data_IF_600851486228
#
_entry.id   IF_600851486228
#
_cell.length_a   1.000
_cell.length_b   1.000
_cell.length_c   1.000
_cell.angle_alpha   90.00
_cell.angle_beta   90.00
_cell.angle_gamma   90.00
#
_symmetry.space_group_name_H-M   'P 1'
#
loop_
_entity.id
_entity.type
_entity.pdbx_description
1 polymer ?
#
# COMPACT_ATOMS: atom_id res chain seq x y z
N UNK A 1 18.51 16.53 65.29
CA UNK A 1 17.66 14.83 65.59
C UNK A 1 16.42 14.62 64.86
N UNK A 2 16.56 14.23 63.78
CA UNK A 2 16.86 13.14 62.78
C UNK A 2 15.31 12.59 62.43
N UNK A 3 14.79 12.00 61.90
CA UNK A 3 15.49 12.02 60.29
C UNK A 3 14.42 12.04 59.57
N UNK A 4 14.09 12.76 58.46
CA UNK A 4 13.10 12.74 57.16
C UNK A 4 12.92 11.62 56.40
N UNK A 5 12.96 10.62 56.24
CA UNK A 5 12.68 9.20 55.87
C UNK A 5 11.89 9.74 54.03
N UNK A 6 12.81 10.21 53.46
CA UNK A 6 12.97 10.16 51.86
C UNK A 6 11.83 9.27 50.96
N UNK A 7 11.20 9.80 50.17
CA UNK A 7 10.01 8.49 49.65
C UNK A 7 9.96 9.09 48.09
N UNK A 8 11.17 9.04 47.99
CA UNK A 8 11.97 9.02 46.41
C UNK A 8 11.72 7.58 45.94
N UNK A 9 10.40 7.31 44.69
CA UNK A 9 10.32 6.24 43.98
C UNK A 9 11.63 5.17 43.35
N UNK A 10 12.32 4.39 44.20
CA UNK A 10 13.16 3.64 43.84
C UNK A 10 13.06 3.12 42.70
N UNK A 11 14.01 3.04 42.06
CA UNK A 11 14.48 2.58 40.48
C UNK A 11 14.44 1.07 40.36
N UNK A 12 13.01 0.25 39.65
CA UNK A 12 13.39 -0.93 39.30
C UNK A 12 14.30 -1.82 39.09
N UNK A 13 15.47 -1.33 38.84
CA UNK A 13 17.01 -1.80 38.85
C UNK A 13 17.34 -1.89 40.86
N UNK A 14 17.35 -0.85 41.52
CA UNK A 14 17.69 -1.16 42.76
C UNK A 14 16.84 -2.33 43.58
N UNK A 15 15.61 -2.40 43.53
CA UNK A 15 14.83 -3.20 43.64
C UNK A 15 14.78 -4.72 43.69
N UNK A 16 15.49 -4.63 42.40
CA UNK A 16 15.77 -6.25 41.45
C UNK A 16 17.24 -6.68 42.05
N UNK A 17 18.18 -5.81 42.64
CA UNK A 17 19.74 -5.91 42.96
C UNK A 17 19.30 -6.34 44.98
N UNK A 18 18.53 -5.73 45.32
CA UNK A 18 18.03 -5.99 46.96
C UNK A 18 17.11 -7.27 46.85
N UNK A 19 16.53 -7.52 46.40
CA UNK A 19 15.60 -8.84 46.86
C UNK A 19 15.88 -9.67 46.17
N UNK A 20 16.88 -9.82 45.09
CA UNK A 20 17.12 -11.20 44.33
C UNK A 20 18.56 -11.07 44.07
N UNK A 21 19.50 -10.25 44.05
CA UNK A 21 20.87 -10.32 43.87
C UNK A 21 21.23 -10.42 42.49
N UNK A 22 20.34 -10.17 41.42
CA UNK A 22 20.10 -10.20 40.13
C UNK A 22 20.95 -8.98 39.81
N UNK A 23 21.88 -9.32 39.47
CA UNK A 23 22.53 -7.87 38.86
C UNK A 23 22.13 -7.93 36.78
N UNK A 24 20.63 -6.85 36.91
CA UNK A 24 20.32 -6.72 35.48
C UNK A 24 21.68 -6.01 33.91
N UNK A 25 22.48 -6.76 33.59
CA UNK A 25 23.11 -5.76 32.52
C UNK A 25 22.84 -4.91 32.34
N UNK A 26 23.38 -3.71 32.12
CA UNK A 26 23.42 -2.38 31.41
C UNK A 26 22.56 -2.85 30.32
N UNK A 27 21.91 -1.75 29.38
CA UNK A 27 21.10 -2.14 27.91
C UNK A 27 23.26 -1.79 27.16
N UNK A 28 23.20 -2.99 26.65
CA UNK A 28 24.22 -2.61 25.28
C UNK A 28 24.24 -1.58 24.74
N UNK A 29 25.00 -1.17 24.98
CA UNK A 29 24.87 0.42 23.75
C UNK A 29 24.97 -0.10 22.78
N UNK A 30 23.93 0.12 22.00
CA UNK A 30 23.82 -0.43 20.73
C UNK A 30 25.15 0.15 20.04
N UNK A 31 25.68 -0.73 19.46
CA UNK A 31 27.22 0.15 18.80
C UNK A 31 26.47 0.48 17.29
N UNK A 32 26.93 2.02 17.10
CA UNK A 32 26.42 3.03 16.04
C UNK A 32 26.98 2.50 15.00
N UNK A 33 25.71 1.68 14.09
CA UNK A 33 26.50 1.27 12.52
C UNK A 33 26.74 2.36 12.26
N UNK A 34 27.50 2.60 12.12
CA UNK A 34 28.11 3.77 10.88
C UNK A 34 28.19 3.16 9.18
N UNK A 35 27.05 3.41 8.54
CA UNK A 35 27.17 2.49 7.50
C UNK A 35 28.07 3.65 6.65
N UNK A 36 28.48 3.28 5.51
CA UNK A 36 29.34 4.54 4.65
C UNK A 36 28.41 4.78 3.21
N UNK A 37 27.89 6.02 3.61
CA UNK A 37 26.81 6.35 2.46
C UNK A 37 27.79 6.74 1.14
N UNK A 38 28.75 6.81 0.98
CA UNK A 38 29.30 6.98 -0.15
C UNK A 38 29.57 5.42 -0.82
N UNK A 39 28.85 4.13 -0.54
CA UNK A 39 28.80 3.26 -1.75
C UNK A 39 27.65 3.49 -2.40
N UNK A 40 26.81 4.13 -2.19
CA UNK A 40 25.50 4.27 -2.44
C UNK A 40 25.22 5.50 -3.78
N UNK A 41 24.66 4.90 -4.96
CA UNK A 41 24.35 5.67 -6.09
C UNK A 41 22.76 6.15 -5.54
N UNK A 42 22.88 7.17 -6.70
CA UNK A 42 21.42 7.24 -6.71
C UNK A 42 20.49 6.13 -7.99
N UNK A 43 19.75 5.46 -7.04
CA UNK A 43 18.50 4.59 -7.63
C UNK A 43 17.30 4.79 -8.18
N UNK A 44 16.99 4.38 -9.62
CA UNK A 44 15.74 4.45 -10.00
C UNK A 44 14.99 3.70 -9.92
N UNK A 45 13.20 3.37 -10.69
CA UNK A 45 12.32 2.23 -10.61
C UNK A 45 12.79 1.40 -11.10
N UNK A 46 13.69 1.38 -12.22
CA UNK A 46 13.97 0.57 -13.16
C UNK A 46 14.97 -0.67 -12.24
N UNK A 47 16.51 0.44 -11.43
CA UNK A 47 16.38 -0.91 -10.46
C UNK A 47 16.05 -1.02 -9.37
N UNK A 48 14.92 -0.77 -8.80
CA UNK A 48 13.86 -1.52 -7.91
C UNK A 48 13.22 -2.66 -8.34
N UNK A 49 12.83 -2.20 -9.61
CA UNK A 49 12.11 -3.74 -10.78
C UNK A 49 13.23 -4.40 -10.41
N UNK A 50 14.63 -4.43 -10.87
CA UNK A 50 15.60 -6.01 -10.83
C UNK A 50 15.44 -6.76 -9.72
N UNK A 51 16.10 -5.49 -9.05
CA UNK A 51 16.24 -5.78 -7.38
C UNK A 51 15.22 -6.69 -6.85
N UNK A 52 14.00 -6.03 -6.59
CA UNK A 52 12.81 -6.57 -6.31
C UNK A 52 12.45 -8.08 -7.53
N UNK A 53 12.98 -7.72 -8.47
CA UNK A 53 12.51 -8.80 -9.33
C UNK A 53 13.19 -9.95 -9.15
N UNK A 54 14.08 -10.58 -8.23
CA UNK A 54 15.05 -11.63 -7.94
C UNK A 54 13.89 -12.61 -7.18
N UNK A 55 13.28 -11.64 -6.49
CA UNK A 55 12.34 -12.92 -5.97
C UNK A 55 10.49 -12.80 -5.97
N UNK A 56 9.91 -11.33 -7.03
CA UNK A 56 8.58 -10.83 -7.23
C UNK A 56 8.98 -10.78 -8.69
N UNK A 57 8.14 -11.90 -9.76
CA UNK A 57 8.61 -11.75 -10.87
C UNK A 57 7.42 -11.12 -11.60
N UNK A 58 7.90 -9.93 -12.52
CA UNK A 58 6.43 -9.43 -13.45
C UNK A 58 6.32 -8.46 -12.21
N UNK A 59 5.06 -7.69 -12.26
CA UNK A 59 4.20 -6.59 -11.16
C UNK A 59 4.62 -5.67 -11.25
N UNK A 60 5.41 -5.36 -11.94
CA UNK A 60 6.84 -4.47 -12.02
C UNK A 60 5.89 -2.94 -11.17
N UNK A 61 5.18 -2.94 -11.95
CA UNK A 61 4.49 -1.01 -11.06
C UNK A 61 4.05 -1.53 -9.55
N UNK A 62 3.40 -3.19 -9.34
CA UNK A 62 3.09 -2.96 -8.13
C UNK A 62 3.81 -3.20 -7.42
N UNK A 63 5.18 -3.73 -7.53
CA UNK A 63 5.98 -4.07 -6.52
C UNK A 63 7.17 -2.64 -6.23
N UNK A 64 7.36 -1.87 -6.86
CA UNK A 64 7.72 -0.42 -7.03
C UNK A 64 6.82 0.38 -6.27
N UNK A 65 5.89 0.38 -7.06
CA UNK A 65 4.48 1.55 -5.78
C UNK A 65 4.44 0.72 -4.16
N UNK A 66 4.39 -0.77 -3.82
CA UNK A 66 4.02 -1.05 -2.79
C UNK A 66 5.92 -0.86 -1.98
N UNK A 67 6.81 -0.83 -2.54
CA UNK A 67 7.94 -0.86 -1.88
C UNK A 67 8.33 0.61 -1.18
N UNK A 68 7.98 1.35 -2.40
CA UNK A 68 7.63 3.14 -1.98
C UNK A 68 6.45 3.93 -1.13
N UNK A 69 5.66 2.71 -0.91
CA UNK A 69 4.63 2.54 0.17
C UNK A 69 5.01 1.89 1.44
N UNK A 70 5.85 1.12 1.60
CA UNK A 70 6.61 0.53 2.93
C UNK A 70 7.69 1.51 3.29
N UNK A 71 8.89 2.31 2.26
CA UNK A 71 9.51 3.06 2.60
C UNK A 71 9.14 4.36 3.22
N UNK A 72 7.75 5.31 2.91
CA UNK A 72 7.01 6.40 2.70
C UNK A 72 6.73 6.51 4.52
N UNK A 73 7.08 5.64 5.92
CA UNK A 73 6.77 4.88 6.79
C UNK A 73 7.90 6.00 7.35
N UNK A 74 8.91 5.99 6.61
CA UNK A 74 10.13 6.91 7.67
C UNK A 74 10.13 8.65 6.81
N UNK A 75 9.14 9.01 6.42
CA UNK A 75 8.74 10.14 6.39
C UNK A 75 7.52 10.86 7.62
N UNK A 76 7.59 11.98 7.51
CA UNK A 76 7.20 12.38 8.60
C UNK A 76 5.19 12.74 8.04
N UNK A 77 5.10 12.70 6.97
CA UNK A 77 3.44 13.11 6.50
C UNK A 77 3.02 12.58 4.88
N UNK A 78 3.95 11.62 4.79
CA UNK A 78 3.98 11.66 3.03
C UNK A 78 3.71 10.14 3.20
N UNK A 79 2.81 9.27 4.08
CA UNK A 79 2.44 7.57 4.04
C UNK A 79 2.03 7.16 3.22
N UNK A 80 1.91 6.06 2.15
CA UNK A 80 0.41 6.06 1.20
C UNK A 80 0.40 4.54 1.46
N UNK A 81 -1.00 4.51 1.78
CA UNK A 81 -1.83 2.93 1.88
C UNK A 81 -2.30 2.54 0.81
N UNK A 82 -2.22 1.11 0.90
CA UNK A 82 -2.38 0.16 -0.42
C UNK A 82 -3.61 -0.89 -0.08
N UNK A 83 -4.51 -0.80 -0.88
CA UNK A 83 -5.44 -2.12 -0.82
C UNK A 83 -4.94 -2.71 -2.10
N UNK A 84 -5.00 -4.09 -1.88
CA UNK A 84 -4.16 -4.99 -3.00
C UNK A 84 -5.91 -5.83 -3.11
N UNK A 85 -6.39 -5.52 -4.07
CA UNK A 85 -7.79 -5.86 -4.69
C UNK A 85 -8.05 -7.36 -6.26
N UNK A 86 -8.17 -8.23 -5.93
CA UNK A 86 -8.36 -9.32 -6.89
C UNK A 86 -8.69 -10.51 -6.73
N UNK A 87 -9.23 -11.58 -7.26
CA UNK A 87 -9.39 -12.86 -7.03
C UNK A 87 -8.63 -13.66 -6.35
N UNK A 88 -9.30 -14.73 -5.15
CA UNK A 88 -8.09 -15.36 -4.73
C UNK A 88 -6.83 -16.05 -6.01
N UNK A 89 -6.13 -16.25 -4.82
CA UNK A 89 -4.94 -17.21 -5.62
C UNK A 89 -4.30 -16.65 -6.71
N UNK A 90 -4.30 -14.86 -6.59
CA UNK A 90 -3.43 -13.87 -7.57
C UNK A 90 -2.44 -13.47 -7.04
N UNK A 91 -2.26 -14.10 -5.72
CA UNK A 91 -0.41 -13.40 -4.99
C UNK A 91 -0.71 -12.22 -4.66
N UNK A 92 -1.80 -11.72 -4.26
CA UNK A 92 -1.83 -10.32 -3.61
C UNK A 92 -1.13 -10.12 -2.14
N UNK A 93 -0.49 -11.41 -1.68
CA UNK A 93 -0.14 -10.99 -0.34
C UNK A 93 0.96 -11.52 -0.31
N UNK A 94 1.25 -11.63 -1.20
CA UNK A 94 2.99 -12.17 -1.33
C UNK A 94 4.06 -10.68 -2.12
N UNK A 95 3.48 -9.97 -2.80
CA UNK A 95 4.40 -8.49 -3.26
C UNK A 95 4.67 -7.92 -1.51
N UNK A 96 3.39 -7.75 -1.25
CA UNK A 96 4.03 -6.74 0.30
C UNK A 96 4.63 -7.49 1.57
N UNK A 97 4.33 -8.76 1.13
CA UNK A 97 4.94 -9.94 2.72
C UNK A 97 6.02 -10.26 1.84
N UNK A 98 6.86 -10.65 0.87
CA UNK A 98 8.24 -10.16 0.48
C UNK A 98 8.72 -9.19 0.20
N UNK A 99 8.66 -8.03 -0.03
CA UNK A 99 8.91 -6.70 -0.12
C UNK A 99 9.34 -6.29 1.66
N UNK A 100 8.05 -6.79 2.11
CA UNK A 100 8.89 -6.56 3.86
C UNK A 100 9.77 -7.00 4.28
N UNK A 101 10.54 -8.10 3.60
CA UNK A 101 11.69 -8.84 4.15
C UNK A 101 12.96 -7.76 4.59
N UNK A 102 13.04 -6.45 3.52
CA UNK A 102 13.90 -5.71 3.54
C UNK A 102 13.46 -4.61 4.32
N UNK A 103 12.71 -4.80 5.11
CA UNK A 103 12.96 -3.53 5.97
C UNK A 103 13.19 -4.45 7.91
N UNK A 104 13.70 -3.39 8.79
CA UNK A 104 13.42 -3.62 10.04
C UNK A 104 12.42 -4.16 10.60
N UNK A 105 12.66 -5.42 11.43
CA UNK A 105 11.79 -6.49 11.77
C UNK A 105 10.65 -5.55 12.94
N UNK A 106 11.40 -4.58 13.34
CA UNK A 106 10.71 -3.84 14.69
C UNK A 106 9.53 -3.00 14.31
N UNK A 107 9.81 -2.57 12.86
CA UNK A 107 8.92 -1.63 12.09
C UNK A 107 7.93 -2.31 11.46
N UNK A 108 7.80 -3.73 11.45
CA UNK A 108 6.49 -4.23 10.79
C UNK A 108 5.67 -5.18 11.74
N UNK A 109 4.39 -4.73 11.62
CA UNK A 109 3.06 -5.37 12.40
C UNK A 109 2.34 -6.22 11.13
N UNK A 110 2.27 -8.04 11.18
CA UNK A 110 2.16 -8.92 10.28
C UNK A 110 0.35 -9.22 11.25
N UNK A 111 -1.06 -8.64 10.39
CA UNK A 111 -1.93 -9.12 11.33
C UNK A 111 -2.64 -10.45 10.73
N UNK A 112 -3.38 -11.15 10.57
CA UNK A 112 -4.16 -12.19 10.22
C UNK A 112 -5.87 -11.45 9.95
N UNK A 113 -6.52 -11.62 11.25
CA UNK A 113 -7.69 -10.55 11.55
C UNK A 113 -7.55 -10.31 12.85
N UNK A 114 -8.29 -9.11 13.05
CA UNK A 114 -8.26 -7.99 14.67
C UNK A 114 -9.37 -7.09 14.55
N UNK A 115 -9.91 -7.22 15.81
CA UNK A 115 -10.77 -6.33 16.15
C UNK A 115 -10.40 -5.02 16.89
N UNK A 116 -11.01 -4.24 16.87
CA UNK A 116 -10.35 -2.89 17.55
C UNK A 116 -9.70 -3.17 18.80
N UNK A 117 -10.67 -3.62 19.74
CA UNK A 117 -10.02 -3.80 21.34
C UNK A 117 -8.57 -4.44 20.85
N UNK A 118 -8.61 -5.90 20.60
CA UNK A 118 -7.81 -6.22 20.56
C UNK A 118 -6.65 -5.42 19.74
N UNK A 119 -6.76 -4.84 18.91
CA UNK A 119 -5.88 -4.03 18.19
C UNK A 119 -4.89 -3.48 19.44
N UNK A 120 -5.59 -2.33 20.15
CA UNK A 120 -5.44 -1.58 20.93
C UNK A 120 -4.88 -2.30 22.32
N UNK A 121 -4.94 -3.50 22.47
CA UNK A 121 -4.63 -3.88 23.75
C UNK A 121 -3.04 -4.88 23.47
N UNK A 122 -2.65 -5.42 22.22
CA UNK A 122 -1.44 -5.45 22.06
C UNK A 122 -0.69 -4.37 21.55
N UNK A 123 -0.94 -4.00 20.82
CA UNK A 123 -0.25 -2.40 20.39
C UNK A 123 0.04 -1.57 21.67
N UNK A 124 -0.80 -1.33 22.48
CA UNK A 124 -0.99 -0.17 23.40
C UNK A 124 -0.34 -0.49 24.74
N UNK A 125 0.25 0.28 24.98
CA UNK A 125 0.78 0.37 26.29
C UNK A 125 0.36 0.68 27.53
N UNK A 126 -0.17 0.12 28.46
CA UNK A 126 -1.73 0.60 29.54
C UNK A 126 -0.78 1.59 30.64
N UNK A 127 -1.16 2.64 31.21
CA UNK A 127 -0.59 3.98 31.64
C UNK A 127 -1.78 3.69 32.86
N UNK A 128 -1.56 3.18 34.31
CA UNK A 128 -2.35 3.16 35.38
C UNK A 128 -2.49 4.51 36.04
N UNK A 129 -2.02 5.72 35.23
CA UNK A 129 -2.30 6.93 35.92
C UNK A 129 -3.29 7.69 35.89
N UNK A 130 -3.17 7.67 34.41
CA UNK A 130 -3.76 8.20 33.42
C UNK A 130 -4.95 7.35 32.46
N UNK A 131 -5.22 5.94 33.00
CA UNK A 131 -6.11 5.22 32.93
C UNK A 131 -6.63 4.68 31.34
N UNK A 132 -5.67 5.19 30.72
CA UNK A 132 -5.03 5.64 28.69
C UNK A 132 -4.27 4.09 28.27
N UNK A 133 -4.66 3.57 27.08
CA UNK A 133 -3.78 2.82 26.47
C UNK A 133 -2.97 3.96 25.48
N UNK A 134 -1.55 3.48 25.34
CA UNK A 134 -0.82 4.71 24.08
C UNK A 134 -0.83 3.58 22.66
N UNK A 135 -1.07 3.65 22.19
CA UNK A 135 -0.73 2.86 20.30
C UNK A 135 0.29 4.10 19.78
N UNK A 136 1.43 3.24 19.75
CA UNK A 136 2.24 4.09 18.67
C UNK A 136 2.56 3.27 17.58
N UNK A 137 2.05 4.04 16.49
CA UNK A 137 1.96 3.49 15.12
C UNK A 137 2.93 4.18 14.10
N UNK A 138 3.64 5.39 14.74
CA UNK A 138 4.67 5.78 13.96
C UNK A 138 5.70 4.87 13.47
N UNK A 139 6.37 4.99 12.37
CA UNK A 139 7.28 4.33 11.20
C UNK A 139 6.56 3.12 11.49
N UNK A 140 5.59 2.63 11.64
CA UNK A 140 5.14 1.26 11.56
C UNK A 140 4.74 1.12 9.97
N UNK A 141 4.87 -0.14 9.30
CA UNK A 141 4.22 -1.01 8.19
C UNK A 141 3.52 -2.08 8.77
N UNK A 142 2.29 -1.54 8.88
CA UNK A 142 0.97 -2.57 8.99
C UNK A 142 0.68 -3.44 7.80
N UNK A 143 0.75 -4.53 7.94
CA UNK A 143 0.35 -5.13 6.62
C UNK A 143 -0.88 -6.54 7.63
N UNK A 144 -2.20 -6.18 7.02
CA UNK A 144 -3.55 -7.13 7.27
C UNK A 144 -3.11 -8.25 5.78
N UNK A 145 -2.99 -9.56 6.19
CA UNK A 145 -3.52 -10.60 5.34
C UNK A 145 -4.30 -10.88 4.92
N UNK A 146 -5.65 -10.20 5.45
CA UNK A 146 -7.06 -10.26 4.70
C UNK A 146 -7.74 -9.17 5.04
N UNK A 147 -8.91 -8.46 4.30
CA UNK A 147 -9.35 -7.86 4.72
C UNK A 147 -9.68 -7.70 6.32
N UNK A 148 -9.16 -6.29 6.56
CA UNK A 148 -9.41 -5.96 8.07
C UNK A 148 -11.30 -5.48 8.75
N UNK A 149 -11.34 -5.58 9.63
CA UNK A 149 -12.89 -5.10 10.48
C UNK A 149 -12.99 -3.76 9.77
N UNK A 150 -13.84 -3.99 9.63
CA UNK A 150 -15.11 -2.42 8.71
C UNK A 150 -14.60 -1.36 10.44
N UNK A 151 -15.24 -2.13 11.51
CA UNK A 151 -14.83 -1.15 12.58
C UNK A 151 -13.62 -0.76 12.98
N UNK A 152 -12.19 -1.42 12.84
CA UNK A 152 -10.89 -1.24 12.64
C UNK A 152 -10.35 -0.23 12.13
N UNK A 153 -10.76 0.20 10.33
CA UNK A 153 -10.58 0.80 9.30
C UNK A 153 -10.99 2.23 9.86
N UNK A 154 -12.79 2.39 10.48
CA UNK A 154 -13.17 3.52 10.28
C UNK A 154 -12.27 4.16 11.84
N UNK A 155 -12.11 3.23 12.58
CA UNK A 155 -10.84 3.96 13.89
C UNK A 155 -9.70 4.42 13.20
N UNK A 156 -9.10 3.63 12.29
CA UNK A 156 -8.26 4.44 11.88
C UNK A 156 -7.93 5.66 10.57
N UNK A 157 -9.32 5.71 10.19
CA UNK A 157 -9.70 6.78 9.01
C UNK A 157 -8.89 7.87 9.17
N UNK A 158 -8.76 9.08 10.04
CA UNK A 158 -8.16 9.89 10.75
C UNK A 158 -6.27 10.06 9.71
N UNK A 159 -5.49 8.67 10.39
CA UNK A 159 -4.66 8.87 10.61
C UNK A 159 -4.20 8.09 8.93
N UNK A 160 -5.04 7.28 8.29
CA UNK A 160 -5.31 6.96 6.99
C UNK A 160 -5.34 8.42 6.33
N UNK A 161 -5.55 9.40 6.56
CA UNK A 161 -6.19 10.27 5.71
C UNK A 161 -4.73 11.54 6.37
N UNK A 162 -3.86 11.29 7.16
CA UNK A 162 -3.21 12.36 7.62
C UNK A 162 -4.21 13.37 8.02
N UNK A 163 -5.13 13.59 8.35
CA UNK A 163 -5.86 14.48 9.52
C UNK A 163 -5.38 14.62 10.77
N UNK A 164 -5.49 13.74 11.34
CA UNK A 164 -4.41 14.13 12.64
C UNK A 164 -3.43 12.97 12.66
N UNK A 165 -2.45 13.87 13.93
CA UNK A 165 -1.09 12.57 14.23
C UNK A 165 -1.35 12.16 15.52
N UNK A 166 -2.41 12.69 16.26
CA UNK A 166 -3.08 11.69 17.74
C UNK A 166 -4.07 11.59 17.63
N UNK A 167 -5.00 10.19 17.60
CA UNK A 167 -6.37 10.52 18.08
C UNK A 167 -6.36 9.97 19.12
N UNK A 168 -7.66 10.18 19.70
CA UNK A 168 -8.34 9.75 21.18
C UNK A 168 -10.01 9.25 20.93
N UNK A 169 -9.44 7.69 21.05
CA UNK A 169 -10.71 7.21 20.74
C UNK A 169 -10.85 6.70 22.88
N UNK A 170 -12.14 6.43 23.01
CA UNK A 170 -13.18 5.81 24.04
C UNK A 170 -13.62 4.43 24.41
N UNK A 171 -12.91 3.35 24.45
CA UNK A 171 -13.12 1.90 24.77
C UNK A 171 -13.96 1.63 25.96
N UNK A 172 -15.07 0.74 26.17
CA UNK A 172 -15.28 -0.02 27.25
C UNK A 172 -14.77 -1.44 27.56
N UNK A 173 -14.46 -1.35 28.77
CA UNK A 173 -13.84 -3.08 29.46
C UNK A 173 -14.69 -3.11 30.29
N UNK A 174 -14.30 -4.67 30.74
CA UNK A 174 -15.15 -5.23 31.63
C UNK A 174 -14.25 -5.26 32.60
N UNK A 175 -14.33 -4.95 34.01
CA UNK A 175 -13.69 -4.72 34.92
C UNK A 175 -13.89 -6.48 35.89
N UNK A 176 -12.83 -6.64 36.92
CA UNK A 176 -12.94 -7.97 37.30
C UNK A 176 -14.02 -8.76 38.15
N UNK A 177 -15.24 -7.40 38.42
CA UNK A 177 -16.63 -7.58 38.64
C UNK A 177 -17.20 -7.75 38.27
N UNK A 178 -17.33 -7.61 37.04
CA UNK A 178 -18.60 -7.87 35.87
C UNK A 178 -18.89 -6.40 35.48
N UNK A 179 -18.25 -5.19 36.32
CA UNK A 179 -19.15 -3.69 35.50
C UNK A 179 -17.88 -2.98 34.72
N UNK A 180 -18.80 -2.29 33.79
CA UNK A 180 -18.09 -1.42 32.41
C UNK A 180 -17.19 -0.51 32.88
N UNK A 181 -16.32 -0.84 32.90
CA UNK A 181 -15.00 0.41 32.81
C UNK A 181 -14.58 1.23 31.56
N UNK A 182 -14.57 2.69 31.31
CA UNK A 182 -14.07 3.03 30.05
C UNK A 182 -12.77 3.62 29.97
N UNK A 183 -11.81 3.44 29.45
CA UNK A 183 -10.80 3.32 29.15
C UNK A 183 -10.54 4.63 27.65
N UNK A 184 -9.17 5.46 27.83
CA UNK A 184 -9.08 6.28 26.47
C UNK A 184 -7.77 5.35 26.29
N UNK A 185 -8.14 5.37 24.48
CA UNK A 185 -7.04 4.66 23.92
C UNK A 185 -6.26 6.19 23.16
N UNK A 186 -5.14 6.23 23.03
CA UNK A 186 -4.44 7.05 22.56
C UNK A 186 -3.88 6.81 21.52
N UNK A 187 -3.85 6.67 19.76
CA UNK A 187 -3.22 6.55 19.14
C UNK A 187 -2.60 7.69 18.42
N UNK A 188 -1.27 7.27 18.04
CA UNK A 188 0.15 8.18 17.52
C UNK A 188 0.37 8.00 16.20
N UNK A 189 1.19 8.49 15.49
CA UNK A 189 1.70 8.24 14.34
C UNK A 189 0.69 7.99 12.88
N UNK A 190 1.44 8.53 11.88
CA UNK A 190 1.24 8.04 10.46
C UNK A 190 1.74 6.43 10.42
N UNK A 191 1.11 4.64 10.27
CA UNK A 191 1.36 3.85 10.05
C UNK A 191 1.36 3.98 8.47
N UNK A 192 1.67 3.23 7.92
CA UNK A 192 1.45 2.94 6.40
C UNK A 192 0.99 1.70 6.42
N UNK A 193 -0.82 1.23 6.32
CA UNK A 193 -1.44 0.23 6.00
C UNK A 193 -1.41 -0.31 4.50
N UNK A 194 -1.45 -1.81 4.27
CA UNK A 194 -1.27 -2.66 3.43
C UNK A 194 -2.46 -3.36 3.76
N UNK A 195 -3.59 -3.97 2.96
CA UNK A 195 -4.10 -5.50 3.17
C UNK A 195 -4.83 -5.81 1.79
N UNK A 196 -5.10 -6.99 1.96
CA UNK A 196 -5.13 -7.79 0.88
C UNK A 196 -7.16 -8.34 1.13
N UNK A 197 -7.03 -8.40 -0.16
CA UNK A 197 -9.06 -8.85 -0.50
C UNK A 197 -9.79 -9.16 -1.25
N UNK A 198 -9.84 -10.13 -1.10
CA UNK A 198 -10.75 -11.26 -1.83
C UNK A 198 -11.94 -10.20 -2.76
N UNK A 199 -12.65 -9.43 -1.67
CA UNK A 199 -13.61 -8.94 -2.09
C UNK A 199 -13.48 -8.03 -3.31
N UNK A 200 -14.14 -7.89 -4.42
CA UNK A 200 -13.62 -6.69 -5.12
C UNK A 200 -14.76 -4.90 -4.49
N UNK A 201 -15.31 -5.28 -3.53
CA UNK A 201 -15.90 -3.97 -3.10
C UNK A 201 -15.38 -3.72 -1.75
N UNK A 202 -14.74 -2.46 -2.14
CA UNK A 202 -14.49 -1.51 -0.61
C UNK A 202 -15.73 -0.17 -0.86
N UNK A 203 -15.97 -0.22 0.49
CA UNK A 203 -16.56 1.37 0.89
C UNK A 203 -15.49 2.20 0.35
N UNK A 204 -16.44 2.96 -0.05
CA UNK A 204 -16.24 4.46 -1.13
C UNK A 204 -15.18 5.14 0.16
N UNK A 205 -15.42 5.49 1.48
CA UNK A 205 -14.50 5.95 2.03
C UNK A 205 -13.13 5.54 2.01
N UNK A 206 -12.51 3.77 1.96
CA UNK A 206 -11.85 3.80 2.16
C UNK A 206 -10.45 3.33 0.94
N UNK A 207 -11.69 3.37 -0.29
CA UNK A 207 -11.11 3.65 -1.81
C UNK A 207 -10.43 4.69 -2.12
N UNK A 208 -11.10 5.53 -1.38
CA UNK A 208 -10.08 6.98 -1.49
C UNK A 208 -8.61 7.19 -0.33
N UNK A 209 -8.71 6.42 0.59
CA UNK A 209 -7.56 7.10 1.64
C UNK A 209 -6.36 5.53 0.93
N UNK A 210 -6.94 4.27 -0.07
CA UNK A 210 -5.61 3.34 0.08
C UNK A 210 -5.63 3.30 -2.17
N UNK A 211 -4.47 3.48 -2.05
CA UNK A 211 -4.02 3.16 -3.69
C UNK A 211 -4.76 1.47 -4.05
N UNK A 212 -5.66 1.75 -4.87
CA UNK A 212 -6.28 0.48 -5.53
C UNK A 212 -5.41 -0.81 -6.64
N UNK A 213 -4.55 -1.50 -5.91
CA UNK A 213 -3.66 -2.16 -6.58
C UNK A 213 -4.06 -3.58 -6.71
N UNK A 214 -3.79 -4.16 -8.03
CA UNK A 214 -4.10 -5.84 -8.32
C UNK A 214 -3.00 -6.68 -8.80
N UNK A 215 -2.51 -7.25 -8.41
CA UNK A 215 -1.55 -8.07 -9.21
C UNK A 215 -1.90 -8.67 -10.49
N UNK A 216 -0.88 -8.26 -11.48
CA UNK A 216 -0.70 -8.85 -12.81
C UNK A 216 -1.42 -10.74 -13.00
N UNK A 217 -2.67 -10.47 -13.68
CA UNK A 217 -3.06 -12.24 -14.33
C UNK A 217 -2.26 -12.74 -15.48
N UNK A 218 -1.07 -12.12 -16.16
CA UNK A 218 -0.83 -12.76 -17.49
C UNK A 218 -0.40 -14.05 -17.17
N UNK A 219 -0.14 -14.95 -18.29
CA UNK A 219 0.22 -15.98 -18.77
C UNK A 219 1.38 -16.06 -18.36
N UNK A 220 2.50 -15.19 -18.72
CA UNK A 220 3.99 -14.97 -18.93
C UNK A 220 4.21 -15.17 -17.02
N UNK A 221 3.19 -14.04 -16.44
CA UNK A 221 3.56 -14.01 -14.80
C UNK A 221 3.22 -15.27 -13.93
N UNK A 222 1.96 -15.39 -14.31
CA UNK A 222 1.63 -17.29 -13.44
C UNK A 222 2.99 -17.84 -14.02
N UNK A 223 3.18 -18.21 -15.16
CA UNK A 223 4.41 -19.09 -15.27
C UNK A 223 5.10 -18.93 -14.79
N UNK A 224 5.99 -17.48 -15.16
CA UNK A 224 7.28 -17.40 -13.89
C UNK A 224 7.16 -17.08 -12.30
N UNK A 225 6.17 -17.07 -11.86
CA UNK A 225 5.85 -16.80 -10.58
C UNK A 225 5.51 -18.99 -10.19
N UNK A 226 5.31 -19.43 -10.77
CA UNK A 226 5.36 -20.71 -10.99
C UNK A 226 6.80 -21.58 -10.45
N UNK A 227 7.46 -21.03 -11.68
CA UNK A 227 9.05 -21.81 -11.22
C UNK A 227 9.29 -20.92 -10.98
N UNK A 228 9.78 -20.17 -9.74
CA UNK A 228 10.33 -18.92 -9.18
C UNK A 228 9.59 -19.83 -7.64
N UNK A 229 8.20 -20.08 -7.48
CA UNK A 229 7.69 -21.07 -6.30
C UNK A 229 8.64 -22.78 -6.42
N UNK A 230 8.55 -23.17 -6.93
CA UNK A 230 9.76 -24.54 -7.42
C UNK A 230 10.80 -23.98 -7.10
N UNK A 231 11.40 -23.75 -7.65
CA UNK A 231 12.85 -23.05 -7.42
C UNK A 231 13.33 -22.76 -5.93
N UNK A 232 12.54 -21.93 -4.95
CA UNK A 232 12.51 -21.66 -3.57
C UNK A 232 12.68 -22.74 -3.42
N UNK A 233 10.97 -23.43 -3.35
CA UNK A 233 10.78 -24.79 -2.20
C UNK A 233 12.05 -26.36 -2.96
N UNK A 234 12.79 -26.23 -3.73
CA UNK A 234 13.55 -27.28 -4.58
C UNK A 234 14.87 -26.94 -3.16
N UNK A 235 15.34 -26.11 -3.08
CA UNK A 235 16.02 -25.77 -1.61
C UNK A 235 16.07 -24.56 -1.42
N UNK A 236 15.23 -24.43 -0.44
CA UNK A 236 15.02 -23.46 0.54
C UNK A 236 16.10 -22.24 1.06
N UNK A 237 16.66 -23.22 1.53
CA UNK A 237 18.27 -22.59 1.74
C UNK A 237 19.28 -21.78 1.09
N UNK A 238 19.58 -22.96 0.12
CA UNK A 238 20.71 -21.93 -0.98
C UNK A 238 19.89 -21.03 -1.84
N UNK A 239 18.39 -21.18 -1.87
CA UNK A 239 17.62 -19.98 -2.36
C UNK A 239 17.59 -18.66 -1.74
N UNK A 240 17.73 -19.19 -0.31
CA UNK A 240 17.83 -17.70 0.50
C UNK A 240 18.98 -17.31 0.07
N UNK A 241 19.85 -17.96 0.66
CA UNK A 241 21.51 -17.35 0.94
C UNK A 241 21.59 -16.78 -0.42
N UNK A 242 21.40 -17.26 -1.65
CA UNK A 242 22.12 -16.57 -2.75
C UNK A 242 21.03 -15.33 -3.06
N UNK A 243 19.34 -15.30 -2.51
CA UNK A 243 19.08 -14.14 -2.30
C UNK A 243 20.09 -13.20 -1.32
N UNK A 244 20.04 -12.88 -0.31
CA UNK A 244 20.39 -12.59 0.61
C UNK A 244 21.85 -12.35 -0.05
N UNK A 245 22.81 -12.83 -0.40
CA UNK A 245 24.26 -12.60 -0.69
C UNK A 245 24.23 -11.81 -1.97
N UNK A 246 22.97 -11.31 -2.81
CA UNK A 246 23.11 -10.72 -4.11
C UNK A 246 23.42 -9.37 -3.12
N UNK A 247 24.48 -8.15 -3.98
CA UNK A 247 25.13 -6.90 -3.46
C UNK A 247 24.16 -6.00 -3.34
N UNK A 248 23.21 -5.68 -4.62
CA UNK A 248 22.55 -4.77 -4.94
C UNK A 248 21.21 -5.06 -3.80
N UNK A 249 20.12 -6.14 -3.36
CA UNK A 249 19.86 -6.32 -2.79
C UNK A 249 20.34 -5.98 -1.37
N UNK A 250 21.60 -6.07 -0.55
CA UNK A 250 22.11 -6.03 0.36
C UNK A 250 22.13 -4.73 0.64
N UNK A 251 22.67 -4.05 -1.01
CA UNK A 251 22.76 -2.30 -0.68
C UNK A 251 21.90 -1.55 -0.16
N UNK A 252 20.32 -1.95 -1.29
CA UNK A 252 18.79 -1.56 -0.84
C UNK A 252 18.34 -1.71 0.45
N UNK A 253 18.52 -3.16 1.51
CA UNK A 253 18.85 -3.62 2.65
C UNK A 253 19.61 -2.00 3.87
N UNK A 254 20.74 -1.98 3.36
CA UNK A 254 21.43 -0.93 3.75
C UNK A 254 21.07 0.62 3.74
N UNK A 255 20.20 0.96 2.87
CA UNK A 255 19.87 1.67 2.60
C UNK A 255 18.59 2.29 3.50
N UNK A 256 18.08 1.23 3.20
CA UNK A 256 16.44 1.39 4.49
C UNK A 256 16.98 1.89 5.46
N UNK A 257 18.11 1.25 6.35
CA UNK A 257 18.44 1.13 7.24
C UNK A 257 19.14 2.54 7.89
N UNK A 258 19.61 3.32 6.65
CA UNK A 258 19.92 4.65 6.62
C UNK A 258 19.42 5.55 6.36
N UNK A 259 18.43 5.66 5.48
CA UNK A 259 16.94 6.34 5.58
C UNK A 259 16.24 6.59 7.44
N UNK A 260 15.89 5.06 7.53
CA UNK A 260 15.61 5.18 8.81
C UNK A 260 16.11 6.32 10.28
N UNK A 261 17.27 5.80 9.96
CA UNK A 261 18.57 6.73 10.93
C UNK A 261 18.53 8.00 10.46
N UNK A 262 18.58 8.67 9.14
CA UNK A 262 18.62 9.48 8.61
C UNK A 262 17.37 10.54 9.12
N UNK A 263 16.49 10.18 9.97
CA UNK A 263 15.12 11.22 10.28
C UNK A 263 14.74 12.26 9.49
N UNK A 264 14.56 11.69 8.54
CA UNK A 264 14.14 13.62 7.38
C UNK A 264 12.70 13.62 8.36
N UNK A 265 13.02 15.05 8.30
CA UNK A 265 11.79 16.06 8.96
C UNK A 265 10.96 16.59 7.92
N UNK A 266 11.41 17.26 6.81
CA UNK A 266 10.84 17.28 5.59
C UNK A 266 11.44 17.41 4.73
N UNK A 267 10.48 17.23 3.25
CA UNK A 267 10.57 16.90 1.71
C UNK A 267 9.84 17.92 1.63
N UNK A 268 10.55 18.81 0.82
CA UNK A 268 9.82 19.88 0.06
C UNK A 268 10.29 19.83 -1.45
N UNK A 269 9.57 20.32 -1.96
CA UNK A 269 8.94 20.50 -3.83
C UNK A 269 10.39 21.46 -4.61
N UNK A 270 10.87 20.77 -5.15
CA UNK A 270 11.82 21.81 -6.03
C UNK A 270 11.10 22.75 -7.47
N UNK A 271 10.11 21.61 -7.95
CA UNK A 271 9.74 22.74 -8.74
C UNK A 271 7.58 22.52 -8.82
N UNK A 272 7.66 22.99 -8.06
CA UNK A 272 5.59 22.78 -7.89
C UNK A 272 5.08 23.08 -9.20
N UNK A 273 5.23 23.93 -9.92
CA UNK A 273 5.16 24.60 -11.47
C UNK A 273 5.42 22.99 -12.45
N UNK A 274 5.83 22.08 -12.29
CA UNK A 274 5.76 21.33 -13.35
C UNK A 274 4.90 20.20 -12.88
N UNK A 275 5.07 20.31 -11.45
CA UNK A 275 3.83 19.54 -11.27
C UNK A 275 3.12 19.64 -11.24
N UNK A 276 2.13 20.98 -11.14
CA UNK A 276 0.63 21.64 -11.31
C UNK A 276 0.86 21.30 -13.19
N UNK A 277 1.93 21.50 -13.98
CA UNK A 277 1.87 21.33 -15.34
C UNK A 277 1.42 19.76 -16.16
N UNK A 278 2.56 18.77 -15.32
CA UNK A 278 2.17 17.58 -15.16
C UNK A 278 0.21 16.97 -14.94
N UNK A 279 0.01 17.35 -14.09
CA UNK A 279 -1.19 17.22 -13.21
C UNK A 279 -2.32 17.25 -13.92
N UNK A 280 -2.12 18.42 -14.34
CA UNK A 280 -2.85 19.46 -15.52
C UNK A 280 -3.33 18.84 -16.60
N UNK A 281 -2.07 17.98 -17.42
CA UNK A 281 -2.24 17.79 -18.73
C UNK A 281 -3.72 17.18 -19.32
N UNK A 282 -3.86 15.90 -18.62
CA UNK A 282 -4.56 15.43 -19.07
C UNK A 282 -6.26 15.65 -18.29
N UNK A 283 -6.47 16.63 -17.60
CA UNK A 283 -7.09 17.03 -16.51
C UNK A 283 -7.95 17.89 -17.66
N UNK A 284 -9.52 17.27 -17.77
CA UNK A 284 -10.05 18.26 -18.92
C UNK A 284 -11.55 18.78 -17.67
N UNK A 285 -11.99 18.45 -16.61
CA UNK A 285 -12.11 19.03 -15.52
C UNK A 285 -11.87 18.54 -13.92
N UNK A 286 -11.82 19.58 -12.94
CA UNK A 286 -11.23 19.21 -11.83
C UNK A 286 -12.63 18.39 -10.71
N UNK A 287 -11.97 17.17 -10.47
CA UNK A 287 -12.88 16.44 -9.61
C UNK A 287 -12.55 16.84 -8.45
N UNK A 288 -13.51 16.04 -7.34
CA UNK A 288 -13.33 16.05 -5.87
C UNK A 288 -12.32 15.22 -5.40
N UNK A 289 -12.31 14.24 -6.06
CA UNK A 289 -11.18 13.41 -6.31
C UNK A 289 -9.89 13.66 -6.74
N UNK A 290 -9.68 14.69 -7.53
CA UNK A 290 -8.15 15.04 -7.57
C UNK A 290 -7.21 15.59 -7.13
N UNK A 291 -8.26 16.29 -5.76
CA UNK A 291 -7.24 16.54 -4.95
C UNK A 291 -6.71 15.69 -4.04
N UNK A 292 -7.05 14.55 -3.74
CA UNK A 292 -6.60 12.82 -3.03
C UNK A 292 -5.69 12.49 -3.90
N UNK A 293 -5.80 12.66 -5.71
CA UNK A 293 -4.90 11.94 -5.94
C UNK A 293 -3.21 12.91 -6.15
N UNK A 294 -3.86 14.28 -6.57
CA UNK A 294 -2.40 15.15 -6.71
C UNK A 294 -1.67 15.22 -5.03
N UNK A 295 -2.43 14.89 -4.01
CA UNK A 295 -1.77 14.51 -2.53
C UNK A 295 -0.44 13.11 -2.73
N UNK A 296 -1.27 11.74 -3.48
CA UNK A 296 -0.95 10.49 -3.82
C UNK A 296 0.58 10.68 -4.34
N UNK A 297 0.22 11.47 -5.11
CA UNK A 297 1.31 11.98 -6.01
C UNK A 297 3.02 12.91 -5.97
N UNK A 298 2.37 13.75 -4.88
CA UNK A 298 3.19 14.51 -4.51
C UNK A 298 4.38 13.31 -2.95
N UNK A 299 3.40 12.75 -3.04
CA UNK A 299 4.00 11.46 -1.80
C UNK A 299 4.69 11.17 -2.62
N UNK A 300 4.65 10.39 -3.61
CA UNK A 300 5.37 9.57 -4.59
C UNK A 300 6.87 10.22 -4.48
N UNK A 301 6.32 11.43 -5.18
CA UNK A 301 7.93 12.14 -5.24
C UNK A 301 8.39 12.31 -3.96
N UNK A 302 8.28 12.82 -3.12
CA UNK A 302 8.90 12.65 -1.18
C UNK A 302 9.83 11.45 -1.21
N UNK A 303 8.57 10.44 -1.73
CA UNK A 303 9.32 9.40 -0.99
C UNK A 303 10.51 8.80 -2.38
N UNK A 304 10.39 9.07 -3.52
CA UNK A 304 11.80 9.02 -4.58
C UNK A 304 12.68 10.06 -4.22
N UNK A 305 12.50 11.39 -3.94
CA UNK A 305 13.31 11.85 -2.83
C UNK A 305 14.06 11.16 -2.18
N UNK A 306 13.21 10.72 -1.03
CA UNK A 306 13.76 10.39 0.31
C UNK A 306 14.61 9.08 0.26
N UNK A 307 13.99 8.11 -0.54
CA UNK A 307 14.99 7.23 -1.54
C UNK A 307 16.51 7.53 -1.85
N UNK A 308 16.53 8.83 -2.65
CA UNK A 308 18.10 9.51 -2.83
C UNK A 308 18.46 10.42 -2.16
N UNK A 309 18.05 10.51 -0.58
CA UNK A 309 18.44 11.60 -0.05
C UNK A 309 19.69 12.11 -0.23
N UNK A 310 20.87 11.20 -0.25
CA UNK A 310 22.37 11.82 -0.27
C UNK A 310 22.44 12.67 -1.30
N UNK A 311 21.90 12.28 -2.52
CA UNK A 311 21.87 13.12 -3.77
C UNK A 311 20.76 14.11 -4.16
N UNK A 312 20.14 14.60 -3.22
CA UNK A 312 19.12 16.00 -3.14
C UNK A 312 19.96 17.11 -2.53
N UNK A 313 19.52 18.23 -3.07
CA UNK A 313 19.96 19.57 -2.28
C UNK A 313 19.18 19.67 -0.64
N UNK A 314 19.56 19.79 -0.07
CA UNK A 314 19.16 20.13 1.46
C UNK A 314 19.23 21.75 1.51
N UNK A 315 17.87 22.14 2.31
CA UNK A 315 17.37 23.75 2.57
C UNK A 315 17.00 23.05 4.09
N UNK A 316 18.22 23.41 4.94
CA UNK A 316 18.06 23.24 6.15
C UNK A 316 18.30 21.77 6.66
N UNK A 317 16.79 21.83 7.20
CA UNK A 317 16.59 20.08 7.88
C UNK A 317 16.06 19.34 7.03
N UNK A 318 15.33 20.16 6.02
CA UNK A 318 14.76 19.65 4.47
C UNK A 318 15.45 18.81 3.37
N UNK A 319 14.95 18.34 3.11
CA UNK A 319 15.14 17.37 1.25
C UNK A 319 14.80 18.36 0.16
N UNK A 320 15.25 18.63 -0.82
CA UNK A 320 14.56 19.08 -1.98
C UNK A 320 14.48 18.16 -3.15
N UNK A 321 12.70 17.64 -3.29
CA UNK A 321 12.35 16.53 -3.82
C UNK A 321 12.74 17.24 -5.62
N UNK A 322 13.69 16.77 -6.47
CA UNK A 322 14.35 16.97 -8.08
C UNK A 322 13.29 17.10 -8.94
N UNK A 323 13.67 17.38 -10.56
CA UNK A 323 12.40 17.44 -11.39
C UNK A 323 12.54 15.75 -11.71
N UNK A 324 13.56 14.61 -11.48
CA UNK A 324 13.41 13.78 -11.89
C UNK A 324 12.84 12.71 -10.94
N UNK A 325 12.45 13.28 -9.63
CA UNK A 325 11.60 12.77 -8.50
C UNK A 325 9.85 12.87 -9.19
N UNK A 326 9.75 14.06 -9.66
CA UNK A 326 8.42 14.56 -10.21
C UNK A 326 8.56 13.92 -11.37
N UNK A 327 9.06 13.60 -12.08
CA UNK A 327 8.77 12.93 -13.70
C UNK A 327 8.67 11.50 -13.07
N UNK A 328 9.52 10.90 -12.76
CA UNK A 328 9.47 9.96 -12.33
C UNK A 328 8.27 8.68 -11.27
N UNK A 329 7.85 9.84 -10.42
CA UNK A 329 6.68 10.13 -9.47
C UNK A 329 5.26 9.89 -10.70
N UNK A 330 5.70 10.65 -11.61
CA UNK A 330 4.36 10.85 -12.92
C UNK A 330 4.16 9.56 -13.68
N UNK A 331 4.95 8.90 -14.05
CA UNK A 331 5.35 7.81 -15.00
C UNK A 331 5.25 6.67 -13.82
N UNK A 332 4.84 6.63 -13.05
CA UNK A 332 4.62 5.58 -12.11
C UNK A 332 3.05 5.81 -12.02
N UNK A 333 2.30 7.26 -11.21
CA UNK A 333 1.42 7.57 -11.16
C UNK A 333 0.20 7.16 -12.47
N UNK A 334 0.75 7.28 -13.85
CA UNK A 334 0.26 7.29 -15.12
C UNK A 334 -0.51 5.59 -15.42
N UNK A 335 0.57 4.82 -14.88
CA UNK A 335 0.47 3.67 -14.83
C UNK A 335 -0.85 2.42 -13.85
N UNK A 336 -1.32 3.80 -12.88
CA UNK A 336 -2.64 3.43 -12.07
C UNK A 336 -3.88 4.25 -11.65
N UNK A 337 -3.24 5.49 -12.28
CA UNK A 337 -4.16 7.03 -12.86
C UNK A 337 -5.46 6.62 -12.93
N UNK A 338 -6.09 6.09 -14.05
CA UNK A 338 -7.51 5.66 -15.11
C UNK A 338 -7.84 4.86 -13.76
N UNK A 339 -7.59 3.31 -13.37
CA UNK A 339 -8.16 2.90 -12.26
C UNK A 339 -8.21 3.63 -10.90
N UNK A 340 -7.25 4.19 -10.56
CA UNK A 340 -7.98 5.21 -8.99
C UNK A 340 -8.72 5.91 -10.13
N UNK A 341 -8.91 6.89 -10.68
CA UNK A 341 -10.03 8.12 -10.97
C UNK A 341 -11.35 7.18 -11.46
N UNK A 342 -11.35 5.66 -11.70
CA UNK A 342 -12.71 5.49 -11.88
C UNK A 342 -13.26 4.95 -10.71
N UNK A 343 -12.29 4.91 -9.31
CA UNK A 343 -12.35 4.10 -8.01
C UNK A 343 -12.64 2.45 -8.80
N UNK A 344 -11.94 1.58 -9.73
CA UNK A 344 -12.13 0.78 -9.88
C UNK A 344 -10.22 -0.33 -9.75
N UNK A 345 -10.55 -1.73 -9.11
CA UNK A 345 -9.54 -2.07 -8.70
C UNK A 345 -8.91 -2.68 -10.06
N UNK A 346 -7.59 -2.44 -10.48
CA UNK A 346 -6.73 -2.84 -11.73
C UNK A 346 -7.75 -4.06 -12.42
N UNK A 347 -7.82 -4.68 -11.21
CA UNK A 347 -8.31 -6.28 -12.27
C UNK A 347 -9.78 -5.90 -12.67
N UNK A 348 -10.53 -5.06 -12.26
CA UNK A 348 -11.92 -5.08 -13.11
C UNK A 348 -11.55 -3.87 -14.27
N UNK A 349 -11.22 -2.91 -14.34
CA UNK A 349 -10.97 -2.37 -15.17
C UNK A 349 -9.92 -3.21 -16.64
N UNK A 350 -9.01 -4.16 -15.88
CA UNK A 350 -8.64 -4.89 -17.08
C UNK A 350 -9.58 -5.59 -17.62
N UNK A 351 -9.98 -6.67 -17.07
CA UNK A 351 -11.46 -7.38 -17.52
C UNK A 351 -12.55 -6.25 -18.25
N UNK A 352 -12.92 -5.21 -17.61
CA UNK A 352 -13.56 -4.59 -18.97
C UNK A 352 -12.89 -4.10 -19.89
N UNK A 353 -11.66 -4.10 -19.99
CA UNK A 353 -10.90 -3.75 -21.46
C UNK A 353 -10.78 -4.92 -21.87
N UNK A 354 -10.12 -5.97 -21.53
CA UNK A 354 -9.70 -7.38 -22.42
C UNK A 354 -11.16 -8.69 -22.71
N UNK A 355 -12.24 -7.96 -22.15
CA UNK A 355 -12.96 -9.05 -22.23
C UNK A 355 -13.94 -8.63 -22.63
N UNK A 356 -14.73 -7.33 -22.07
CA UNK A 356 -16.07 -6.86 -22.02
C UNK A 356 -16.17 -5.94 -23.66
N UNK A 357 -14.79 -5.37 -24.19
CA UNK A 357 -14.82 -4.30 -25.12
C UNK A 357 -14.08 -5.33 -26.29
N UNK A 358 -13.64 -6.24 -25.57
CA UNK A 358 -13.51 -6.70 -26.96
C UNK A 358 -14.47 -8.00 -27.25
N UNK A 359 -15.11 -8.08 -26.55
CA UNK A 359 -16.37 -8.89 -26.69
C UNK A 359 -17.50 -8.48 -27.93
N UNK A 360 -17.49 -7.15 -27.46
CA UNK A 360 -18.09 -6.33 -27.65
C UNK A 360 -18.18 -5.67 -29.01
N UNK A 361 -16.62 -5.42 -29.43
CA UNK A 361 -16.11 -5.50 -30.32
C UNK A 361 -16.79 -6.34 -31.71
N UNK A 362 -16.26 -7.57 -31.44
CA UNK A 362 -16.58 -8.93 -31.94
C UNK A 362 -18.01 -9.25 -32.92
N UNK A 363 -19.08 -8.83 -31.77
CA UNK A 363 -20.20 -8.85 -31.93
C UNK A 363 -21.33 -7.91 -32.34
N UNK A 364 -20.79 -6.13 -31.85
CA UNK A 364 -21.60 -4.82 -31.88
C UNK A 364 -22.78 -5.10 -31.25
N UNK A 365 -23.42 -5.81 -30.93
CA UNK A 365 -24.40 -5.86 -30.20
C UNK A 365 -24.42 -6.02 -28.33
N UNK A 366 -25.64 -5.72 -27.39
CA UNK A 366 -25.32 -6.05 -26.05
C UNK A 366 -24.71 -7.58 -25.95
N UNK A 367 -24.02 -7.57 -25.04
CA UNK A 367 -23.65 -9.10 -24.57
C UNK A 367 -23.94 -9.52 -23.41
N UNK A 368 -24.59 -11.02 -23.53
CA UNK A 368 -25.47 -11.73 -22.12
C UNK A 368 -24.13 -12.25 -21.57
N UNK A 369 -24.29 -12.43 -19.63
CA UNK A 369 -23.42 -12.35 -18.89
C UNK A 369 -22.73 -13.91 -19.46
N UNK A 370 -22.93 -14.55 -19.96
CA UNK A 370 -22.75 -15.86 -20.37
C UNK A 370 -21.30 -15.85 -21.47
N UNK A 371 -21.28 -14.89 -22.22
CA UNK A 371 -20.71 -14.17 -23.54
C UNK A 371 -19.58 -13.78 -22.57
N UNK A 372 -19.71 -12.67 -21.69
CA UNK A 372 -18.51 -12.32 -20.72
C UNK A 372 -17.69 -13.38 -19.99
N UNK A 373 -18.16 -14.71 -19.86
CA UNK A 373 -18.05 -15.18 -18.82
C UNK A 373 -16.72 -16.28 -20.01
N UNK A 374 -17.43 -16.38 -21.11
CA UNK A 374 -17.13 -17.36 -22.14
C UNK A 374 -15.46 -16.80 -22.64
N UNK A 375 -15.68 -15.37 -22.72
CA UNK A 375 -14.78 -14.62 -23.26
C UNK A 375 -13.56 -14.59 -22.35
N UNK A 376 -14.13 -14.31 -20.75
CA UNK A 376 -13.02 -14.09 -19.55
C UNK A 376 -12.08 -15.77 -19.49
N UNK A 377 -12.96 -17.03 -19.95
CA UNK A 377 -12.05 -18.04 -19.47
C UNK A 377 -11.47 -18.29 -21.01
N UNK A 378 -11.72 -17.69 -22.24
CA UNK A 378 -10.72 -17.24 -23.47
C UNK A 378 -9.48 -16.47 -23.04
N UNK A 379 -9.62 -16.11 -22.23
CA UNK A 379 -8.54 -14.61 -22.29
C UNK A 379 -7.15 -14.87 -20.90
N UNK A 380 -8.01 -15.03 -20.32
CA UNK A 380 -7.26 -15.54 -18.67
C UNK A 380 -7.61 -16.99 -18.41
N UNK A 381 -8.20 -17.76 -19.07
CA UNK A 381 -7.95 -19.41 -18.86
C UNK A 381 -8.40 -19.83 -17.74
N UNK A 382 -9.44 -19.20 -17.10
CA UNK A 382 -10.05 -19.75 -15.65
C UNK A 382 -11.53 -18.68 -15.86
N UNK A 383 -12.57 -19.34 -15.31
CA UNK A 383 -14.08 -19.16 -15.29
C UNK A 383 -14.19 -17.94 -14.32
N UNK A 384 -15.00 -17.26 -14.78
CA UNK A 384 -15.32 -16.03 -14.00
C UNK A 384 -16.72 -16.58 -13.12
N UNK A 385 -17.13 -16.91 -12.08
CA UNK A 385 -18.31 -17.40 -11.50
C UNK A 385 -19.75 -15.87 -11.85
N UNK A 386 -20.76 -16.55 -11.85
CA UNK A 386 -21.45 -15.53 -12.42
C UNK A 386 -22.32 -14.65 -11.26
N UNK A 387 -22.05 -15.56 -10.12
CA UNK A 387 -22.54 -14.25 -8.97
C UNK A 387 -21.66 -13.39 -8.73
N UNK A 388 -19.89 -13.45 -8.85
CA UNK A 388 -19.11 -12.34 -8.61
C UNK A 388 -18.96 -11.23 -10.08
N UNK A 389 -19.71 -12.16 -11.18
CA UNK A 389 -19.93 -11.02 -12.11
C UNK A 389 -21.04 -10.08 -12.04
N UNK A 390 -22.27 -11.10 -11.71
CA UNK A 390 -23.48 -9.99 -11.53
C UNK A 390 -23.42 -9.17 -10.49
N UNK A 391 -23.17 -9.84 -9.28
CA UNK A 391 -23.00 -8.68 -7.94
C UNK A 391 -21.84 -8.02 -7.51
N UNK A 392 -20.70 -7.98 -8.34
CA UNK A 392 -19.21 -7.52 -7.50
C UNK A 392 -19.32 -6.21 -9.01
N UNK A 393 -18.49 -7.18 -10.11
CA UNK A 393 -17.84 -6.25 -11.20
C UNK A 393 -19.14 -5.71 -12.23
N UNK A 394 -20.23 -6.04 -12.20
CA UNK A 394 -20.92 -5.37 -13.18
C UNK A 394 -22.10 -3.73 -12.61
N UNK A 395 -21.99 -4.20 -10.97
CA UNK A 395 -21.99 -2.43 -10.55
C UNK A 395 -21.04 -1.81 -10.71
N UNK A 396 -20.24 -2.51 -10.52
CA UNK A 396 -18.94 -1.19 -10.43
C UNK A 396 -18.64 -0.84 -11.34
N UNK A 397 -18.70 -1.34 -12.66
CA UNK A 397 -18.69 -1.03 -13.80
C UNK A 397 -19.88 0.17 -14.60
N UNK A 398 -20.60 -0.42 -13.90
CA UNK A 398 -21.87 0.34 -14.20
C UNK A 398 -22.00 1.80 -13.48
N UNK A 399 -21.40 2.21 -12.27
CA UNK A 399 -21.33 3.14 -11.20
C UNK A 399 -20.08 3.84 -11.80
N UNK A 400 -19.31 3.03 -11.83
CA UNK A 400 -18.18 4.08 -12.69
C UNK A 400 -18.78 4.42 -14.49
N UNK A 401 -19.58 4.16 -15.06
CA UNK A 401 -20.11 4.83 -16.22
C UNK A 401 -19.53 4.01 -17.57
N UNK A 402 -18.91 2.59 -17.30
CA UNK A 402 -18.22 2.51 -18.02
C UNK A 402 -19.14 0.98 -19.10
N UNK A 403 -20.23 0.92 -18.70
CA UNK A 403 -21.12 0.28 -19.17
C UNK A 403 -22.39 0.28 -18.59
N UNK A 404 -23.43 0.29 -19.36
CA UNK A 404 -24.82 0.25 -19.13
C UNK A 404 -25.44 -1.63 -19.13
N UNK A 405 -26.70 -1.30 -18.36
CA UNK A 405 -27.59 -2.35 -18.48
C UNK A 405 -29.07 -2.14 -19.52
N UNK A 406 -29.22 -2.67 -20.03
CA UNK A 406 -30.74 -2.93 -20.84
C UNK A 406 -31.35 -4.36 -21.23
N UNK A 407 -32.64 -4.08 -21.06
CA UNK A 407 -33.24 -5.27 -21.36
C UNK A 407 -33.32 -5.73 -22.71
N UNK A 408 -33.28 -6.56 -23.45
CA UNK A 408 -33.26 -7.34 -25.02
C UNK A 408 -34.59 -7.01 -25.13
N UNK A 409 -34.77 -6.69 -26.91
CA UNK A 409 -35.66 -5.98 -27.16
C UNK A 409 -36.41 -7.22 -27.71
N UNK A 410 -36.00 -8.45 -28.19
CA UNK A 410 -36.72 -9.57 -28.52
C UNK A 410 -37.04 -10.29 -27.23
N UNK A 411 -36.74 -10.33 -25.60
CA UNK A 411 -37.19 -11.20 -24.44
C UNK A 411 -36.57 -10.15 -23.14
N UNK A 412 -37.65 -9.28 -22.75
CA UNK A 412 -37.40 -8.47 -22.05
C UNK A 412 -36.82 -8.70 -20.29
N UNK A 413 -37.01 -10.09 -20.22
CA UNK A 413 -36.28 -10.97 -19.35
C UNK A 413 -34.71 -11.10 -19.11
N UNK A 414 -34.34 -10.83 -20.72
CA UNK A 414 -32.71 -11.15 -20.94
C UNK A 414 -32.07 -9.68 -20.21
N UNK A 415 -31.12 -9.43 -19.67
CA UNK A 415 -30.91 -8.07 -19.75
C UNK A 415 -29.38 -8.55 -19.97
N UNK A 416 -29.01 -7.43 -21.26
CA UNK A 416 -27.77 -7.21 -22.15
C UNK A 416 -26.75 -6.24 -21.91
N UNK A 417 -25.16 -6.14 -21.63
CA UNK A 417 -24.20 -5.43 -21.04
C UNK A 417 -23.48 -4.83 -22.42
N UNK A 418 -23.88 -2.99 -22.11
CA UNK A 418 -23.27 -2.32 -23.60
C UNK A 418 -22.27 -1.25 -23.29
N UNK A 419 -20.88 -1.40 -23.58
CA UNK A 419 -20.21 -0.73 -23.34
C UNK A 419 -20.47 0.53 -23.53
N UNK A 420 -20.27 2.13 -22.49
CA UNK A 420 -20.55 3.07 -22.88
C UNK A 420 -19.52 4.15 -23.99
N UNK A 421 -20.73 4.79 -25.22
CA UNK A 421 -19.31 5.18 -26.17
C UNK A 421 -18.66 6.24 -26.13
N UNK A 422 -18.70 6.86 -25.15
CA UNK A 422 -17.44 8.13 -24.81
C UNK A 422 -16.87 7.67 -23.94
N UNK A 423 -16.51 7.22 -23.21
CA UNK A 423 -15.01 6.35 -22.39
C UNK A 423 -14.28 5.77 -23.61
N UNK A 424 -15.08 4.65 -24.28
CA UNK A 424 -14.36 4.14 -25.68
C UNK A 424 -13.39 5.20 -26.17
N UNK A 425 -13.75 5.79 -26.50
CA UNK A 425 -13.25 7.17 -27.53
C UNK A 425 -12.11 8.00 -27.18
N UNK A 426 -11.70 7.80 -25.29
CA UNK A 426 -10.91 8.56 -24.61
C UNK A 426 -10.05 7.34 -24.30
N UNK A 427 -10.32 6.14 -23.65
CA UNK A 427 -9.43 5.24 -23.91
C UNK A 427 -8.69 4.55 -24.97
N UNK A 428 -8.80 4.83 -26.10
CA UNK A 428 -8.67 4.71 -27.44
C UNK A 428 -7.10 6.14 -27.80
N UNK A 429 -7.54 7.19 -27.54
CA UNK A 429 -6.97 8.45 -27.53
C UNK A 429 -5.15 8.35 -26.81
N UNK A 430 -5.83 7.72 -25.64
CA UNK A 430 -4.74 7.76 -24.25
C UNK A 430 -3.68 6.73 -25.09
N UNK A 431 -4.26 5.75 -25.82
CA UNK A 431 -3.29 4.18 -26.14
C UNK A 431 -2.21 5.06 -27.45
N UNK A 432 -3.08 5.41 -28.19
CA UNK A 432 -2.56 6.46 -29.65
C UNK A 432 -1.81 7.59 -28.98
N UNK A 433 -1.67 8.32 -28.17
CA UNK A 433 -0.81 9.12 -27.59
C UNK A 433 0.55 8.83 -26.84
N UNK A 434 0.54 7.98 -26.04
CA UNK A 434 1.34 7.23 -25.46
C UNK A 434 2.42 6.50 -26.30
N UNK A 435 1.83 5.41 -27.44
CA UNK A 435 2.80 4.65 -28.07
C UNK A 435 3.48 5.12 -29.51
N UNK A 436 2.78 6.40 -29.75
CA UNK A 436 2.52 7.05 -31.11
C UNK A 436 4.47 7.71 -31.04
N UNK A 437 5.23 7.53 -30.15
CA UNK A 437 6.50 8.18 -30.37
C UNK A 437 7.00 6.78 -31.63
N UNK A 438 6.95 7.38 -32.81
CA UNK A 438 7.82 6.17 -34.27
C UNK A 438 9.39 6.20 -33.48
N UNK A 439 9.73 4.81 -32.81
CA UNK A 439 10.94 5.01 -33.63
C UNK A 439 11.10 5.36 -35.29
N UNK A 440 11.96 6.42 -35.38
CA UNK A 440 12.74 6.13 -36.37
C UNK A 440 14.43 6.14 -35.93
#
# INVERSE_FOLDING_TARGET
MNDSSDDTPRNFQELMKDEFEVEIPAPKEQEKITYNVSDFKPITSEDLIKILGLTIKRDETNKVITFLAQLSVYTEDSQVNISFNAPSSTGKSFIPLEIVNLFPVEDVIKLGNCSPTAFYHEQGEYDKATNTIKVDLSKKIIIFLDQPSTQLLERLRSLLSHDEKEIKAKITDKNQRGGNRTKTVIIKGFPVVIFCTAGLRLDEQEATRFLLLSPEISYEKIREAIYEKIKKEADSKSYKDATEKNPDRKLLKERILVIKEANVKEIKLGNPELVKELFSKNMKQPKPRHQRDIARVISVIKILALLNLWFREKDGEAIIANDDDIKEAFRIWESISESQELNLPPYVLNLYKDVILEAYRAVNRGLSRQEIMKKHFEVYGRFLPDWQLRQWIIPMLETSGLITQEADQLDKRKILIYPTAEINSELERGVEEIFGGKLE
#
